data_IF_335448703333
#
_entry.id   IF_335448703333
#
_cell.length_a   1.000
_cell.length_b   1.000
_cell.length_c   1.000
_cell.angle_alpha   90.00
_cell.angle_beta   90.00
_cell.angle_gamma   90.00
#
_symmetry.space_group_name_H-M   'P 1'
#
loop_
_entity.id
_entity.type
_entity.pdbx_description
1 polymer ?
#
# COMPACT_ATOMS: atom_id res chain seq x y z
N UNK A 1 -17.24 -23.24 48.88
CA UNK A 1 -17.76 -24.25 49.21
C UNK A 1 -18.06 -25.02 47.89
N UNK A 2 -17.18 -25.94 47.45
CA UNK A 2 -17.27 -26.70 46.02
C UNK A 2 -18.02 -27.91 46.40
N UNK A 3 -18.99 -27.87 45.37
CA UNK A 3 -20.06 -29.06 45.31
C UNK A 3 -19.41 -29.93 44.39
N UNK A 4 -19.22 -31.50 44.90
CA UNK A 4 -18.66 -32.13 44.06
C UNK A 4 -20.21 -32.71 43.45
N UNK A 5 -20.16 -33.38 42.43
CA UNK A 5 -21.16 -33.75 41.53
C UNK A 5 -21.47 -34.78 41.56
N UNK A 6 -22.71 -35.18 42.02
CA UNK A 6 -23.65 -36.38 41.72
C UNK A 6 -24.79 -36.40 40.79
N UNK A 7 -25.08 -36.92 39.68
CA UNK A 7 -26.17 -36.96 38.93
C UNK A 7 -27.42 -37.17 39.83
N UNK A 8 -28.01 -35.93 40.16
CA UNK A 8 -29.24 -36.04 41.03
C UNK A 8 -30.00 -34.70 39.66
N UNK A 9 -30.98 -34.77 39.10
CA UNK A 9 -32.10 -34.20 38.27
C UNK A 9 -31.60 -32.63 38.62
N UNK A 10 -31.27 -31.78 38.50
CA UNK A 10 -31.08 -29.74 38.90
C UNK A 10 -32.37 -29.79 38.82
N UNK A 11 -33.46 -29.26 39.59
CA UNK A 11 -34.73 -28.41 38.88
C UNK A 11 -34.32 -27.27 39.49
N UNK A 12 -35.13 -26.26 39.01
CA UNK A 12 -35.37 -24.86 39.04
C UNK A 12 -35.78 -24.89 40.28
N UNK A 13 -35.43 -23.87 41.05
CA UNK A 13 -36.65 -23.29 42.68
C UNK A 13 -37.11 -22.04 42.46
N UNK A 14 -38.16 -21.82 43.54
CA UNK A 14 -38.40 -20.27 43.43
C UNK A 14 -37.47 -19.35 43.42
N UNK A 15 -36.30 -19.31 44.07
CA UNK A 15 -35.22 -18.55 43.87
C UNK A 15 -33.88 -18.63 43.12
N UNK A 16 -33.99 -19.90 42.66
CA UNK A 16 -32.69 -20.15 41.72
C UNK A 16 -33.76 -21.05 40.15
N UNK A 17 -32.73 -20.28 39.44
CA UNK A 17 -33.00 -20.44 37.53
C UNK A 17 -31.84 -22.16 37.77
N UNK A 18 -32.66 -22.89 36.70
CA UNK A 18 -32.14 -24.21 36.36
C UNK A 18 -31.19 -23.71 34.77
N UNK A 19 -29.63 -23.55 34.73
CA UNK A 19 -29.46 -23.21 33.56
C UNK A 19 -28.86 -24.65 33.02
N UNK A 20 -29.31 -24.90 31.47
CA UNK A 20 -28.89 -26.01 30.91
C UNK A 20 -27.83 -25.58 29.52
N UNK A 21 -26.92 -25.83 29.66
CA UNK A 21 -26.10 -25.55 28.34
C UNK A 21 -25.20 -26.54 27.77
N UNK A 22 -25.45 -26.36 26.47
CA UNK A 22 -24.34 -27.05 25.41
C UNK A 22 -24.06 -26.33 24.69
N UNK A 23 -22.72 -26.84 25.08
CA UNK A 23 -21.15 -26.11 24.54
C UNK A 23 -20.94 -26.96 22.87
N UNK A 24 -20.86 -26.26 22.22
CA UNK A 24 -20.06 -26.55 20.58
C UNK A 24 -19.47 -25.81 20.08
N UNK A 25 -18.16 -26.36 19.23
CA UNK A 25 -17.64 -25.46 18.62
C UNK A 25 -18.47 -25.32 17.26
N UNK A 26 -17.87 -24.16 16.41
CA UNK A 26 -18.50 -24.18 15.29
C UNK A 26 -19.16 -24.71 14.27
N UNK A 27 -18.26 -25.97 14.05
CA UNK A 27 -18.72 -26.93 13.36
C UNK A 27 -19.78 -27.91 13.78
N UNK A 28 -20.15 -27.70 15.26
CA UNK A 28 -20.95 -28.49 15.81
C UNK A 28 -20.86 -28.93 16.87
N UNK A 29 -19.26 -29.36 17.04
CA UNK A 29 -18.84 -30.76 17.49
C UNK A 29 -18.97 -30.01 19.14
N UNK A 30 -19.59 -31.32 19.84
CA UNK A 30 -19.55 -31.03 21.30
C UNK A 30 -18.45 -30.74 21.97
N UNK A 31 -17.86 -29.46 22.77
CA UNK A 31 -16.88 -29.75 23.72
C UNK A 31 -16.82 -29.62 25.27
N UNK A 32 -16.19 -30.08 25.79
CA UNK A 32 -15.82 -30.16 27.60
C UNK A 32 -14.98 -29.12 27.93
N UNK A 33 -16.09 -28.22 28.73
CA UNK A 33 -14.76 -26.89 28.97
C UNK A 33 -15.26 -26.89 30.62
N UNK A 34 -14.23 -25.96 30.76
CA UNK A 34 -14.57 -25.50 32.65
C UNK A 34 -15.61 -24.35 32.48
N UNK A 35 -16.81 -24.08 33.03
CA UNK A 35 -16.86 -22.71 32.69
C UNK A 35 -17.59 -21.94 34.31
N UNK A 36 -17.00 -20.77 34.07
CA UNK A 36 -17.34 -19.81 35.11
C UNK A 36 -18.40 -18.64 34.98
N UNK A 37 -19.42 -18.85 35.41
CA UNK A 37 -20.52 -17.63 36.13
C UNK A 37 -20.68 -16.60 37.21
N UNK A 38 -20.71 -15.65 36.85
CA UNK A 38 -20.14 -14.43 37.65
C UNK A 38 -21.36 -13.30 37.81
N UNK A 39 -22.06 -13.50 39.02
CA UNK A 39 -23.27 -12.80 39.23
C UNK A 39 -22.94 -11.01 39.12
N UNK A 40 -23.52 -9.92 37.85
CA UNK A 40 -23.41 -8.70 37.90
C UNK A 40 -23.73 -8.30 39.13
N UNK A 41 -25.10 -8.71 39.86
CA UNK A 41 -25.49 -7.85 40.93
C UNK A 41 -25.07 -8.73 42.29
N UNK A 42 -25.40 -10.16 42.64
CA UNK A 42 -24.45 -10.58 43.27
C UNK A 42 -23.20 -10.25 43.80
N UNK A 43 -22.57 -10.75 42.76
CA UNK A 43 -21.03 -10.63 42.72
C UNK A 43 -20.48 -12.37 43.28
N UNK A 44 -21.39 -13.66 42.96
CA UNK A 44 -21.42 -14.93 43.43
C UNK A 44 -20.39 -15.63 42.53
N UNK A 45 -19.86 -16.27 42.67
CA UNK A 45 -18.95 -17.31 41.54
C UNK A 45 -19.63 -18.23 41.23
N UNK A 46 -20.31 -19.38 40.82
CA UNK A 46 -20.78 -20.41 40.29
C UNK A 46 -19.71 -21.23 39.14
N UNK A 47 -19.64 -22.60 39.22
CA UNK A 47 -18.45 -23.01 38.59
C UNK A 47 -19.08 -24.43 38.07
N UNK A 48 -18.98 -25.01 37.07
CA UNK A 48 -19.32 -26.00 36.37
C UNK A 48 -18.42 -26.45 35.15
N UNK A 49 -18.59 -27.57 34.61
CA UNK A 49 -18.20 -28.30 33.74
C UNK A 49 -18.98 -29.31 32.45
N UNK A 50 -18.48 -28.25 31.55
CA UNK A 50 -19.19 -29.73 30.32
C UNK A 50 -18.50 -31.08 30.40
N UNK A 51 -19.88 -32.02 29.77
CA UNK A 51 -19.37 -33.37 29.73
C UNK A 51 -18.71 -33.21 28.14
N UNK A 52 -18.47 -34.87 27.69
CA UNK A 52 -17.95 -35.31 26.29
C UNK A 52 -19.00 -34.61 25.35
N UNK A 53 -19.89 -34.89 25.78
CA UNK A 53 -21.17 -34.36 24.65
C UNK A 53 -21.82 -32.73 25.20
N UNK A 54 -20.84 -31.89 25.33
CA UNK A 54 -21.06 -30.61 25.63
C UNK A 54 -22.11 -29.88 26.43
N UNK A 55 -22.42 -30.71 27.28
CA UNK A 55 -23.50 -30.45 28.06
C UNK A 55 -23.32 -30.27 29.37
N UNK A 56 -23.72 -29.05 29.78
CA UNK A 56 -23.58 -28.97 31.54
C UNK A 56 -25.36 -28.53 31.83
N UNK A 57 -24.87 -28.67 33.56
CA UNK A 57 -26.42 -28.08 34.10
C UNK A 57 -25.74 -27.60 35.55
N UNK A 58 -26.28 -26.18 35.66
CA UNK A 58 -26.11 -24.92 37.14
C UNK A 58 -26.96 -24.69 37.64
N UNK A 59 -27.36 -24.47 38.77
CA UNK A 59 -28.27 -23.37 39.46
C UNK A 59 -27.44 -21.81 40.01
N UNK A 60 -28.35 -20.99 39.75
CA UNK A 60 -28.11 -20.12 39.68
C UNK A 60 -29.26 -18.79 40.24
N UNK A 61 -29.30 -17.67 41.38
CA UNK A 61 -30.22 -17.09 41.34
C UNK A 61 -30.78 -16.43 40.24
N UNK A 62 -32.41 -16.21 40.75
CA UNK A 62 -32.61 -15.59 39.67
C UNK A 62 -32.98 -13.66 39.85
N UNK A 63 -33.63 -12.83 39.00
CA UNK A 63 -32.88 -11.79 39.23
C UNK A 63 -31.74 -10.83 39.21
N UNK A 64 -31.12 -11.36 38.24
CA UNK A 64 -29.34 -11.11 38.20
C UNK A 64 -29.00 -11.03 36.22
N UNK A 65 -27.54 -10.96 36.13
CA UNK A 65 -26.97 -10.98 34.73
C UNK A 65 -25.96 -11.54 34.86
N UNK A 66 -25.84 -12.56 34.73
CA UNK A 66 -24.10 -13.65 34.98
C UNK A 66 -22.95 -13.67 33.75
N UNK A 67 -22.44 -13.27 34.13
CA UNK A 67 -21.02 -12.98 32.74
C UNK A 67 -20.45 -14.45 32.81
N UNK A 68 -20.38 -15.38 32.26
CA UNK A 68 -19.82 -15.98 31.45
C UNK A 68 -18.75 -15.81 30.69
N UNK A 69 -17.14 -16.84 31.56
CA UNK A 69 -16.08 -17.41 31.15
C UNK A 69 -15.93 -18.69 31.28
N UNK A 70 -15.28 -18.78 29.96
CA UNK A 70 -14.19 -20.04 29.83
C UNK A 70 -13.11 -19.85 30.18
N UNK A 71 -12.37 -20.89 30.82
CA UNK A 71 -10.65 -20.21 31.16
C UNK A 71 -9.47 -19.81 29.80
N UNK A 72 -9.85 -19.84 28.85
CA UNK A 72 -9.55 -19.05 27.99
C UNK A 72 -10.57 -18.01 26.79
N UNK A 73 -11.62 -17.48 28.26
CA UNK A 73 -11.96 -16.81 27.41
C UNK A 73 -13.25 -15.72 28.30
N UNK A 74 -12.21 -15.04 29.05
CA UNK A 74 -13.04 -14.09 30.56
C UNK A 74 -14.21 -13.31 29.64
N UNK A 75 -15.19 -13.01 30.55
CA UNK A 75 -16.31 -12.11 29.84
C UNK A 75 -16.48 -12.62 28.74
N UNK A 76 -16.73 -13.50 28.24
CA UNK A 76 -17.81 -14.26 26.89
C UNK A 76 -18.64 -13.83 26.51
N UNK A 77 -19.58 -14.03 27.42
CA UNK A 77 -21.34 -13.74 27.64
C UNK A 77 -21.93 -13.44 28.18
N UNK A 78 -22.84 -12.51 28.28
CA UNK A 78 -23.97 -12.03 29.54
C UNK A 78 -25.47 -12.73 29.36
N UNK A 79 -25.56 -13.04 30.44
CA UNK A 79 -26.90 -14.02 30.36
C UNK A 79 -27.65 -13.82 31.82
N UNK A 80 -28.78 -13.03 31.16
CA UNK A 80 -29.64 -12.33 32.12
C UNK A 80 -31.07 -13.29 32.41
N UNK A 81 -30.68 -13.43 33.48
CA UNK A 81 -31.76 -14.45 34.22
C UNK A 81 -33.21 -13.33 35.10
N UNK A 82 -34.73 -13.80 34.13
CA UNK A 82 -35.41 -12.53 35.01
C UNK A 82 -35.68 -13.34 36.49
N UNK A 83 -36.63 -12.36 37.04
CA UNK A 83 -37.19 -12.73 38.59
C UNK A 83 -38.58 -13.88 38.08
N UNK A 84 -38.27 -14.72 37.93
CA UNK A 84 -39.18 -15.84 37.81
C UNK A 84 -39.32 -16.93 38.33
N UNK A 85 -39.44 -17.11 39.38
CA UNK A 85 -39.78 -18.48 40.00
C UNK A 85 -39.54 -19.84 39.04
N UNK A 86 -38.85 -20.58 39.38
CA UNK A 86 -38.48 -21.70 38.21
C UNK A 86 -38.24 -21.78 37.21
N UNK A 87 -37.33 -20.82 37.29
CA UNK A 87 -36.89 -20.54 35.39
C UNK A 87 -35.87 -21.61 34.70
N UNK A 88 -36.44 -21.57 33.75
CA UNK A 88 -35.48 -22.91 33.07
C UNK A 88 -34.56 -21.70 31.61
N UNK A 89 -33.45 -22.17 31.71
CA UNK A 89 -33.09 -21.59 30.33
C UNK A 89 -32.30 -22.56 29.90
N UNK A 90 -32.17 -22.87 28.74
CA UNK A 90 -32.33 -23.98 27.87
C UNK A 90 -30.89 -23.18 26.37
N UNK A 91 -30.07 -23.45 26.35
CA UNK A 91 -28.64 -22.00 25.47
C UNK A 91 -27.96 -23.05 24.77
N UNK A 92 -27.64 -23.33 23.29
CA UNK A 92 -26.55 -23.75 22.95
C UNK A 92 -25.37 -22.46 23.17
N UNK A 93 -24.08 -22.37 23.42
CA UNK A 93 -23.59 -21.78 23.18
C UNK A 93 -22.22 -22.01 22.62
N UNK A 94 -21.82 -21.57 21.06
CA UNK A 94 -20.63 -21.74 20.21
C UNK A 94 -19.62 -20.83 20.81
N UNK A 95 -18.70 -22.15 20.97
CA UNK A 95 -17.50 -21.50 21.83
C UNK A 95 -16.11 -22.19 20.78
N UNK A 96 -14.97 -21.80 20.46
CA UNK A 96 -14.26 -22.31 19.18
C UNK A 96 -12.95 -22.89 20.16
N UNK A 97 -13.62 -23.57 21.35
CA UNK A 97 -12.59 -23.93 21.88
C UNK A 97 -11.29 -23.54 22.58
N UNK A 98 -10.23 -24.77 23.36
CA UNK A 98 -8.32 -24.57 23.32
C UNK A 98 -7.99 -24.17 21.61
N UNK A 99 -8.79 -24.07 20.37
CA UNK A 99 -7.69 -24.35 19.32
C UNK A 99 -7.41 -22.63 18.84
N UNK A 100 -8.21 -21.63 20.04
CA UNK A 100 -7.18 -19.77 19.63
C UNK A 100 -7.42 -19.69 21.26
N UNK A 101 -6.42 -18.54 20.91
CA UNK A 101 -6.20 -18.19 22.32
C UNK A 101 -6.82 -17.11 22.34
N UNK A 102 -7.63 -16.28 21.34
CA UNK A 102 -8.03 -15.40 21.81
C UNK A 102 -9.70 -15.21 21.04
N UNK A 103 -10.57 -14.95 22.07
CA UNK A 103 -11.93 -14.85 21.91
C UNK A 103 -12.81 -13.88 21.91
N UNK A 104 -13.72 -13.18 21.55
CA UNK A 104 -14.48 -12.08 21.46
C UNK A 104 -15.50 -12.07 22.77
N UNK A 105 -15.49 -11.04 23.68
CA UNK A 105 -16.11 -10.56 24.40
C UNK A 105 -16.98 -9.75 24.63
N UNK A 106 -17.73 -9.36 26.04
CA UNK A 106 -18.76 -8.50 26.29
C UNK A 106 -18.33 -7.35 25.74
N UNK A 107 -17.24 -6.24 26.01
CA UNK A 107 -16.61 -5.36 25.48
C UNK A 107 -15.83 -5.42 24.38
N UNK A 108 -15.14 -6.54 23.81
CA UNK A 108 -14.44 -6.21 22.30
C UNK A 108 -14.65 -7.31 21.64
N UNK A 109 -14.35 -6.63 20.18
CA UNK A 109 -15.00 -7.70 19.29
C UNK A 109 -13.82 -8.51 18.45
N UNK A 110 -13.44 -9.40 17.80
CA UNK A 110 -12.50 -10.06 17.67
C UNK A 110 -12.31 -10.51 16.33
N UNK A 111 -10.96 -9.38 15.49
CA UNK A 111 -10.63 -9.70 14.13
C UNK A 111 -10.07 -10.98 13.97
N UNK A 112 -10.47 -11.71 13.08
CA UNK A 112 -9.81 -12.69 12.22
C UNK A 112 -9.37 -12.18 10.81
N UNK A 113 -8.13 -11.68 10.77
CA UNK A 113 -7.42 -11.36 9.61
C UNK A 113 -7.00 -12.59 8.94
N UNK A 114 -6.91 -13.22 7.45
CA UNK A 114 -6.62 -13.83 7.02
C UNK A 114 -5.59 -12.95 5.98
N UNK A 115 -4.43 -13.86 5.77
CA UNK A 115 -3.35 -13.10 5.06
C UNK A 115 -3.29 -13.84 3.64
N UNK A 116 -3.37 -13.93 2.80
CA UNK A 116 -3.39 -14.56 1.34
C UNK A 116 -2.22 -13.72 0.09
N UNK A 117 -1.48 -14.97 -0.02
CA UNK A 117 -0.52 -13.49 -0.91
C UNK A 117 -0.60 -13.86 -2.57
N UNK A 118 -0.35 -13.37 -3.10
CA UNK A 118 -0.58 -13.07 -5.02
C UNK A 118 -0.41 -14.67 -5.37
N UNK A 119 -0.25 -15.73 -5.16
CA UNK A 119 -0.26 -16.89 -5.51
C UNK A 119 -1.03 -17.56 -4.97
N UNK A 120 -1.90 -16.95 -4.10
CA UNK A 120 -3.35 -17.81 -3.17
C UNK A 120 -2.90 -18.34 -2.18
N UNK A 121 -1.69 -18.69 -1.44
CA UNK A 121 -0.81 -19.14 0.00
C UNK A 121 -1.52 -18.78 0.96
N UNK A 122 -1.61 -19.33 2.34
CA UNK A 122 -1.77 -18.14 3.16
C UNK A 122 -0.24 -17.83 3.59
N UNK A 123 -0.25 -16.17 4.30
CA UNK A 123 0.95 -15.84 4.75
C UNK A 123 1.05 -15.92 6.34
N UNK A 124 2.33 -16.67 6.75
CA UNK A 124 2.53 -16.10 7.90
C UNK A 124 3.04 -15.02 8.67
N UNK A 125 3.78 -14.94 9.66
CA UNK A 125 4.04 -13.40 10.19
C UNK A 125 4.06 -12.33 9.44
N UNK A 126 2.88 -12.19 8.45
CA UNK A 126 2.53 -10.93 8.60
C UNK A 126 1.91 -9.90 9.49
N UNK A 127 2.34 -8.66 9.29
CA UNK A 127 2.26 -7.57 10.25
C UNK A 127 0.87 -7.25 9.97
N UNK A 128 0.00 -7.04 11.16
CA UNK A 128 -1.72 -6.91 11.18
C UNK A 128 -1.69 -5.58 12.24
N UNK A 129 -2.36 -4.31 11.55
CA UNK A 129 -2.68 -3.03 12.21
C UNK A 129 -3.84 -2.91 12.40
N UNK A 130 -4.92 -2.59 13.12
CA UNK A 130 -5.84 -2.36 13.38
C UNK A 130 -5.93 -1.02 14.00
N UNK A 131 -6.35 -0.10 13.61
CA UNK A 131 -6.31 1.66 14.02
C UNK A 131 -7.41 2.06 14.12
N UNK A 132 -8.06 2.53 15.60
CA UNK A 132 -8.98 3.56 15.89
C UNK A 132 -9.25 4.70 15.31
N UNK A 133 -9.83 5.09 14.38
CA UNK A 133 -10.02 6.38 13.27
C UNK A 133 -10.50 7.78 14.43
N UNK A 134 -10.85 7.39 15.37
CA UNK A 134 -11.15 8.53 16.75
C UNK A 134 -10.36 8.61 17.74
N UNK A 135 -9.88 8.06 17.96
CA UNK A 135 -8.24 8.50 18.75
C UNK A 135 -6.60 7.91 18.43
N UNK A 136 -7.16 7.19 17.20
CA UNK A 136 -5.51 6.45 16.31
C UNK A 136 -4.70 5.55 17.21
N UNK A 137 -5.39 4.62 18.39
CA UNK A 137 -4.83 3.99 19.21
C UNK A 137 -4.91 2.85 18.11
N UNK A 138 -3.33 2.34 18.09
CA UNK A 138 -3.45 1.20 17.65
C UNK A 138 -3.42 -0.11 18.31
N UNK A 139 -3.68 -1.47 17.13
CA UNK A 139 -3.96 -2.73 18.03
C UNK A 139 -3.12 -4.23 16.74
N UNK A 140 -2.04 -4.41 17.47
CA UNK A 140 -1.76 -5.45 16.53
C UNK A 140 -1.21 -6.60 16.60
N UNK A 141 -1.12 -7.46 15.56
CA UNK A 141 -1.20 -9.02 15.65
C UNK A 141 0.08 -9.28 14.24
N UNK A 142 0.49 -10.70 14.82
CA UNK A 142 1.05 -11.45 13.44
C UNK A 142 0.22 -12.64 12.53
N UNK A 143 0.15 -12.86 11.59
CA UNK A 143 -0.23 -13.94 11.13
C UNK A 143 -0.06 -15.19 11.97
N UNK A 144 -0.32 -16.44 11.95
CA UNK A 144 0.05 -17.44 12.57
C UNK A 144 0.75 -18.27 11.54
N UNK A 145 0.93 -19.82 11.40
CA UNK A 145 1.25 -21.13 10.92
C UNK A 145 0.02 -20.78 9.75
N UNK A 146 -1.10 -20.43 10.09
CA UNK A 146 -2.18 -20.76 9.61
C UNK A 146 -2.35 -19.76 8.43
N UNK A 147 -2.06 -18.44 8.29
CA UNK A 147 -1.84 -16.86 7.59
C UNK A 147 -3.22 -16.41 8.18
N UNK A 148 -3.45 -16.67 9.56
CA UNK A 148 -4.73 -15.59 10.34
C UNK A 148 -3.94 -14.93 11.46
N UNK A 149 -4.21 -13.82 11.72
CA UNK A 149 -3.74 -12.71 12.58
C UNK A 149 -5.67 -12.83 13.78
N UNK A 150 -5.37 -12.63 15.04
CA UNK A 150 -6.20 -12.50 15.91
C UNK A 150 -6.28 -11.38 16.69
N UNK A 151 -7.31 -10.42 16.40
CA UNK A 151 -6.83 -8.55 17.08
C UNK A 151 -8.12 -8.53 17.72
N UNK A 152 -8.09 -8.36 19.20
CA UNK A 152 -9.33 -7.93 19.98
C UNK A 152 -9.22 -6.43 19.82
N UNK A 153 -10.20 -5.67 19.75
CA UNK A 153 -10.54 -3.84 19.91
C UNK A 153 -12.16 -3.64 20.19
N UNK A 154 -12.01 -2.86 21.28
CA UNK A 154 -13.61 -2.35 22.01
C UNK A 154 -14.36 -2.45 21.06
N UNK A 155 -15.94 -2.10 21.22
CA UNK A 155 -16.45 -2.07 20.85
C UNK A 155 -17.26 -0.52 20.72
N UNK A 156 -18.01 -0.31 19.30
CA UNK A 156 -18.78 1.40 19.36
C UNK A 156 -17.93 2.60 18.52
N UNK A 157 -16.54 1.81 17.22
CA UNK A 157 -15.71 2.36 16.93
C UNK A 157 -15.94 2.35 15.46
N UNK A 158 -14.82 2.96 14.96
CA UNK A 158 -14.70 2.76 13.63
C UNK A 158 -12.91 2.79 13.23
N UNK A 159 -13.09 1.45 12.73
CA UNK A 159 -11.97 0.64 12.47
C UNK A 159 -10.88 0.70 11.17
N UNK A 160 -9.47 1.18 10.86
CA UNK A 160 -8.82 1.10 9.75
C UNK A 160 -7.92 -0.26 9.98
N UNK A 161 -8.01 -1.35 9.13
CA UNK A 161 -7.42 -1.87 9.12
C UNK A 161 -6.11 -2.13 8.02
N UNK A 162 -4.75 -2.36 8.28
CA UNK A 162 -3.74 -2.56 7.63
C UNK A 162 -2.47 -3.53 7.28
N UNK A 163 -1.97 -3.76 6.54
CA UNK A 163 -0.92 -4.77 6.52
C UNK A 163 0.18 -3.54 6.54
N UNK A 164 1.59 -3.85 6.82
CA UNK A 164 2.70 -3.63 6.41
C UNK A 164 3.04 -2.88 5.78
N UNK A 165 2.86 -3.14 4.04
CA UNK A 165 3.44 -2.71 3.04
C UNK A 165 1.98 -1.97 2.52
N UNK A 166 1.25 -2.23 2.87
CA UNK A 166 -0.74 -1.71 2.44
C UNK A 166 -1.72 -1.41 3.37
N UNK A 167 -1.26 0.02 4.04
CA UNK A 167 -1.82 0.56 4.76
C UNK A 167 -2.97 1.52 4.47
N UNK A 168 -3.96 1.19 5.35
CA UNK A 168 -5.66 1.23 5.17
C UNK A 168 -6.48 0.39 4.09
N UNK A 169 -5.65 -0.73 4.32
CA UNK A 169 -6.71 -1.88 3.29
C UNK A 169 -8.28 -0.97 3.10
N UNK A 170 -8.83 -1.60 4.36
CA UNK A 170 -9.96 -1.33 4.67
C UNK A 170 -10.40 -0.78 6.10
N UNK A 171 -11.94 -0.34 5.74
CA UNK A 171 -12.48 0.19 7.22
C UNK A 171 -13.07 -0.62 7.45
N UNK A 172 -13.58 -0.69 8.91
CA UNK A 172 -14.77 -1.47 9.51
C UNK A 172 -15.59 -1.13 10.51
N UNK A 173 -16.15 -0.87 11.02
CA UNK A 173 -17.57 0.18 11.84
C UNK A 173 -17.72 -1.14 12.81
N UNK A 174 -17.10 -1.40 14.27
CA UNK A 174 -18.01 -2.30 15.32
C UNK A 174 -18.44 -1.79 16.17
N UNK A 175 -19.53 -2.41 16.00
CA UNK A 175 -21.43 -1.75 16.77
C UNK A 175 -21.24 -2.47 17.95
N UNK A 176 -21.69 -1.56 18.86
CA UNK A 176 -21.98 -1.89 20.53
C UNK A 176 -23.03 -2.76 20.69
N UNK A 177 -22.33 -3.89 19.93
CA UNK A 177 -23.56 -5.89 20.33
C UNK A 177 -22.39 -6.68 20.71
N UNK A 178 -23.13 -7.76 21.61
CA UNK A 178 -22.74 -8.69 22.05
C UNK A 178 -21.91 -9.87 21.21
N UNK A 179 -20.99 -9.74 21.14
CA UNK A 179 -20.14 -10.92 20.49
C UNK A 179 -19.76 -11.11 19.49
N UNK A 180 -18.63 -10.06 18.82
CA UNK A 180 -18.70 -10.18 17.41
C UNK A 180 -17.22 -10.65 16.62
N UNK A 181 -17.21 -11.82 16.13
CA UNK A 181 -15.98 -12.23 14.90
C UNK A 181 -16.07 -11.24 13.65
N UNK A 182 -15.28 -10.37 13.46
CA UNK A 182 -15.06 -9.77 12.07
C UNK A 182 -13.95 -10.38 11.50
N UNK A 183 -14.48 -11.34 10.22
CA UNK A 183 -13.48 -12.18 9.23
C UNK A 183 -13.16 -11.24 8.15
N UNK A 184 -11.72 -10.79 7.99
CA UNK A 184 -11.02 -9.85 6.89
C UNK A 184 -10.81 -11.22 6.28
N UNK A 185 -10.31 -10.48 4.65
CA UNK A 185 -9.54 -11.81 4.21
C UNK A 185 -8.44 -10.58 3.34
N UNK A 186 -7.12 -10.07 3.24
CA UNK A 186 -6.31 -9.60 2.78
C UNK A 186 -5.71 -10.32 1.90
N UNK A 187 -5.50 -9.64 0.43
CA UNK A 187 -4.88 -9.98 -0.98
C UNK A 187 -3.86 -9.61 -1.27
N UNK A 188 -2.33 -9.59 -0.70
CA UNK A 188 -1.64 -9.02 -1.71
C UNK A 188 0.14 -9.35 -1.72
N UNK A 189 1.18 -8.65 -1.64
CA UNK A 189 1.91 -9.32 -1.93
C UNK A 189 2.87 -10.07 -0.47
N UNK A 190 3.53 -10.74 -0.08
CA UNK A 190 3.76 -11.03 1.13
C UNK A 190 4.90 -9.80 1.90
N UNK A 191 5.08 -9.79 3.03
CA UNK A 191 6.08 -8.98 3.58
C UNK A 191 7.50 -9.63 3.16
N UNK A 192 7.22 -11.55 3.03
CA UNK A 192 8.93 -11.42 2.90
C UNK A 192 9.32 -11.02 1.80
N UNK A 193 8.12 -11.35 0.22
CA UNK A 193 8.56 -11.44 -1.14
C UNK A 193 8.94 -9.71 -1.10
N UNK A 194 8.37 -9.04 -0.56
CA UNK A 194 8.40 -7.38 -0.95
C UNK A 194 9.69 -6.94 -0.68
N UNK A 195 10.31 -7.67 0.64
CA UNK A 195 11.01 -7.10 1.21
C UNK A 195 12.47 -7.81 0.39
N UNK A 196 12.39 -8.82 -0.08
CA UNK A 196 13.55 -9.56 -1.00
C UNK A 196 13.52 -8.82 -2.46
N UNK A 197 12.50 -8.58 -3.20
CA UNK A 197 12.36 -7.24 -4.45
C UNK A 197 13.00 -6.15 -4.17
N UNK A 198 12.70 -5.49 -3.05
CA UNK A 198 13.42 -4.30 -2.47
C UNK A 198 15.33 -4.45 -2.42
N UNK A 199 15.44 -5.67 -2.12
CA UNK A 199 16.98 -6.22 -2.38
C UNK A 199 16.70 -6.12 -4.01
N UNK A 200 16.01 -7.15 -4.62
CA UNK A 200 16.80 -6.81 -5.82
C UNK A 200 17.17 -5.17 -6.20
N UNK A 201 16.07 -4.93 -6.39
CA UNK A 201 15.74 -3.05 -6.95
C UNK A 201 17.19 -2.28 -6.20
N UNK A 202 17.64 -3.21 -5.10
CA UNK A 202 18.91 -1.86 -4.54
C UNK A 202 20.04 -2.62 -4.98
N UNK A 203 20.37 -3.93 -5.73
CA UNK A 203 21.14 -4.46 -5.94
C UNK A 203 21.28 -3.93 -7.13
N UNK A 204 19.81 -3.69 -8.50
CA UNK A 204 20.19 -3.15 -9.47
C UNK A 204 20.47 -2.06 -9.72
N UNK A 205 19.83 -0.99 -8.95
CA UNK A 205 20.62 0.40 -8.48
C UNK A 205 22.19 0.41 -8.24
N UNK A 206 22.91 -0.33 -7.36
CA UNK A 206 24.28 -0.60 -7.30
C UNK A 206 25.14 -0.47 -8.39
N UNK A 207 24.56 -1.68 -9.28
CA UNK A 207 25.33 -2.11 -10.91
C UNK A 207 24.98 -1.30 -11.06
N UNK A 208 23.78 -0.76 -11.43
CA UNK A 208 23.51 0.91 -12.54
C UNK A 208 25.32 1.67 -12.53
N UNK A 209 24.64 2.37 -11.18
CA UNK A 209 25.71 3.42 -10.71
C UNK A 209 27.40 3.01 -10.52
N UNK A 210 27.39 2.06 -10.73
CA UNK A 210 29.03 1.35 -10.61
C UNK A 210 29.33 1.26 -12.28
N UNK A 211 28.28 0.93 -12.82
CA UNK A 211 28.31 1.07 -15.04
C UNK A 211 28.38 2.73 -14.61
N UNK A 212 27.40 3.35 -14.28
CA UNK A 212 27.91 4.63 -14.51
C UNK A 212 28.91 5.84 -14.46
N UNK A 213 29.74 5.08 -13.16
CA UNK A 213 30.93 5.55 -12.66
C UNK A 213 32.13 5.13 -13.96
N UNK A 214 31.98 4.02 -14.02
CA UNK A 214 33.25 3.51 -15.42
C UNK A 214 33.06 3.91 -16.29
N UNK A 215 31.89 4.25 -17.20
CA UNK A 215 31.53 4.81 -18.20
C UNK A 215 31.07 6.08 -18.61
N UNK A 216 31.41 6.75 -17.47
CA UNK A 216 31.52 8.48 -17.21
C UNK A 216 32.51 9.09 -18.51
N UNK A 217 31.68 9.31 -19.61
CA UNK A 217 32.68 10.26 -20.37
C UNK A 217 31.50 11.97 -20.05
N UNK A 218 32.55 12.53 -19.97
CA UNK A 218 32.16 14.16 -20.23
C UNK A 218 31.76 14.68 -21.58
N UNK A 219 30.65 14.31 -21.76
CA UNK A 219 29.85 14.81 -23.37
C UNK A 219 30.22 16.14 -23.15
N UNK A 220 30.59 17.11 -24.42
CA UNK A 220 30.45 18.35 -24.40
C UNK A 220 29.09 18.88 -24.95
N UNK A 221 28.30 19.20 -23.61
CA UNK A 221 26.97 19.86 -23.48
C UNK A 221 26.93 21.21 -24.85
N UNK A 222 28.07 21.82 -24.91
CA UNK A 222 28.09 23.01 -25.47
C UNK A 222 27.13 23.40 -26.63
N UNK A 223 26.15 24.53 -26.79
CA UNK A 223 25.10 24.40 -27.87
C UNK A 223 25.77 24.27 -29.18
N UNK A 224 26.36 24.82 -29.51
CA UNK A 224 27.10 24.50 -30.74
C UNK A 224 27.33 22.88 -31.12
N UNK A 225 27.93 22.18 -30.23
CA UNK A 225 27.70 21.15 -30.54
C UNK A 225 26.66 20.35 -30.12
N UNK A 226 25.73 20.97 -29.66
CA UNK A 226 23.69 20.06 -29.53
C UNK A 226 23.36 20.31 -30.97
N UNK A 227 23.55 21.40 -31.10
CA UNK A 227 23.17 21.85 -32.61
C UNK A 227 23.35 21.31 -33.75
N UNK A 228 25.55 21.11 -34.01
CA UNK A 228 25.67 20.19 -35.36
C UNK A 228 24.75 18.99 -34.87
N UNK A 229 24.98 18.28 -34.07
CA UNK A 229 24.43 16.60 -33.66
C UNK A 229 22.99 16.78 -34.01
N UNK A 230 22.22 17.81 -33.69
CA UNK A 230 20.71 17.61 -34.02
C UNK A 230 20.54 17.98 -35.51
N UNK A 231 21.50 18.65 -35.99
CA UNK A 231 21.13 19.11 -38.01
C UNK A 231 21.99 18.17 -38.56
N UNK A 232 22.62 16.86 -37.92
CA UNK A 232 23.07 15.23 -38.86
C UNK A 232 21.89 14.84 -37.93
N UNK A 233 21.31 14.49 -37.05
CA UNK A 233 20.33 13.57 -36.62
C UNK A 233 18.72 13.96 -37.21
N UNK A 234 18.98 15.23 -37.99
CA UNK A 234 17.79 15.78 -38.48
C UNK A 234 17.75 15.03 -39.91
N UNK A 235 18.53 15.05 -40.43
CA UNK A 235 19.27 14.31 -42.09
C UNK A 235 18.52 13.11 -41.66
N UNK A 236 19.35 12.23 -40.51
CA UNK A 236 18.85 10.85 -40.78
C UNK A 236 17.46 10.34 -40.36
N UNK A 237 17.11 10.89 -39.40
CA UNK A 237 15.62 10.61 -39.12
C UNK A 237 14.52 10.77 -40.43
N UNK A 238 15.00 11.70 -42.03
CA UNK A 238 14.32 11.23 -43.29
C UNK A 238 14.23 10.14 -43.64
N UNK A 239 15.53 9.29 -43.55
CA UNK A 239 16.12 8.15 -44.18
C UNK A 239 15.78 7.19 -42.83
N UNK A 240 15.35 6.94 -41.83
CA UNK A 240 15.55 6.53 -40.84
C UNK A 240 14.54 6.74 -39.71
N UNK A 241 13.18 6.67 -39.70
CA UNK A 241 12.38 7.74 -38.65
C UNK A 241 12.74 6.65 -37.10
N UNK A 242 12.87 5.34 -37.16
CA UNK A 242 13.64 4.84 -35.42
C UNK A 242 15.07 5.03 -35.30
N UNK A 243 15.43 6.20 -35.55
CA UNK A 243 16.64 6.56 -35.42
C UNK A 243 17.25 6.28 -33.79
N UNK A 244 16.40 7.20 -33.05
CA UNK A 244 16.71 7.24 -31.50
C UNK A 244 16.43 6.08 -30.82
N UNK A 245 15.47 4.67 -31.28
CA UNK A 245 15.17 3.58 -30.85
C UNK A 245 16.57 2.81 -31.22
N UNK A 246 16.99 3.13 -31.85
CA UNK A 246 18.16 2.20 -32.82
C UNK A 246 19.07 3.10 -31.89
N UNK A 247 19.28 3.89 -31.63
CA UNK A 247 20.55 4.60 -30.94
C UNK A 247 20.49 4.12 -29.41
N UNK A 248 19.23 3.40 -28.96
CA UNK A 248 18.69 3.45 -26.93
C UNK A 248 18.80 4.69 -26.53
N UNK A 249 17.82 6.01 -27.37
CA UNK A 249 17.86 7.09 -27.01
C UNK A 249 16.11 6.90 -26.40
N UNK A 250 16.05 6.74 -24.95
CA UNK A 250 14.67 6.39 -24.47
C UNK A 250 13.60 7.76 -24.69
N UNK A 251 14.18 8.87 -24.00
CA UNK A 251 14.01 10.49 -24.19
C UNK A 251 13.42 10.90 -25.27
N UNK A 252 14.38 10.57 -26.35
CA UNK A 252 14.24 11.71 -27.34
C UNK A 252 13.84 11.00 -28.45
N UNK A 253 13.19 9.02 -28.24
CA UNK A 253 12.51 8.82 -28.67
C UNK A 253 10.92 9.01 -28.49
N UNK A 254 10.77 8.94 -27.12
CA UNK A 254 9.66 9.33 -26.64
C UNK A 254 9.08 10.44 -27.33
N UNK A 255 9.83 11.53 -26.70
CA UNK A 255 9.33 13.10 -27.67
C UNK A 255 9.14 13.45 -28.77
N UNK A 256 10.49 12.26 -29.45
CA UNK A 256 9.91 12.32 -30.76
C UNK A 256 8.62 11.73 -31.54
N UNK A 257 8.48 10.58 -30.92
CA UNK A 257 6.78 9.74 -31.32
C UNK A 257 5.94 10.48 -30.68
N UNK A 258 5.66 10.90 -29.72
CA UNK A 258 4.86 11.84 -29.05
C UNK A 258 4.56 13.76 -28.94
N UNK A 259 5.18 13.91 -30.17
CA UNK A 259 5.59 15.03 -30.49
C UNK A 259 4.32 16.08 -30.57
N UNK A 260 3.41 15.49 -31.85
CA UNK A 260 2.17 15.79 -32.25
C UNK A 260 0.93 15.73 -31.37
N UNK A 261 1.23 14.56 -30.21
CA UNK A 261 -0.02 14.44 -29.74
C UNK A 261 -0.11 14.75 -27.99
N UNK A 262 0.86 15.62 -27.67
CA UNK A 262 0.76 16.19 -26.42
C UNK A 262 1.44 17.52 -26.51
N UNK A 263 0.18 18.57 -26.32
CA UNK A 263 -0.31 19.94 -26.23
C UNK A 263 0.13 20.73 -24.67
N UNK A 264 0.29 22.38 -25.24
CA UNK A 264 0.54 22.54 -23.20
C UNK A 264 0.84 22.11 -22.68
N UNK A 265 1.94 21.43 -22.83
CA UNK A 265 2.67 20.36 -21.91
C UNK A 265 3.81 20.99 -20.97
N UNK A 266 3.85 20.93 -19.45
CA UNK A 266 5.17 21.40 -18.44
C UNK A 266 6.36 19.72 -18.64
N UNK A 267 7.47 19.81 -18.54
CA UNK A 267 8.46 18.79 -18.63
C UNK A 267 9.07 18.39 -17.65
N UNK A 268 8.78 17.85 -16.62
CA UNK A 268 9.15 18.00 -15.53
C UNK A 268 10.29 16.71 -15.41
N UNK A 269 11.58 17.18 -15.39
CA UNK A 269 13.11 15.77 -15.53
C UNK A 269 13.68 16.09 -14.61
N UNK A 270 14.21 14.59 -14.17
CA UNK A 270 15.07 14.24 -13.27
C UNK A 270 16.04 15.06 -13.18
N UNK A 271 16.99 15.57 -12.65
CA UNK A 271 18.34 16.12 -12.75
C UNK A 271 19.40 15.09 -11.89
N UNK A 272 19.06 14.07 -10.85
CA UNK A 272 19.88 13.62 -10.35
C UNK A 272 21.08 13.01 -11.18
N UNK A 273 22.39 12.15 -10.11
CA UNK A 273 23.06 11.65 -11.09
C UNK A 273 22.93 10.37 -12.23
N UNK A 274 22.07 9.96 -12.02
CA UNK A 274 21.60 8.43 -12.88
C UNK A 274 21.11 9.06 -13.97
N UNK A 275 20.59 10.33 -14.63
CA UNK A 275 19.95 11.03 -15.37
C UNK A 275 20.77 11.41 -16.35
N UNK A 276 21.80 11.49 -16.38
CA UNK A 276 23.03 12.30 -16.72
C UNK A 276 23.01 12.30 -18.24
N UNK A 277 23.21 11.17 -18.36
CA UNK A 277 22.90 10.26 -20.14
C UNK A 277 21.45 10.94 -20.42
N UNK A 278 20.54 10.96 -20.00
CA UNK A 278 18.95 11.31 -20.83
C UNK A 278 18.97 12.72 -20.56
N UNK A 279 19.45 13.47 -19.51
CA UNK A 279 19.11 15.18 -19.86
C UNK A 279 19.79 15.52 -21.07
N UNK A 280 20.89 15.08 -21.71
CA UNK A 280 21.42 15.65 -23.19
C UNK A 280 20.15 15.50 -24.34
N UNK A 281 19.61 13.76 -24.16
CA UNK A 281 18.43 13.58 -25.29
C UNK A 281 17.57 15.05 -25.05
N UNK A 282 17.19 15.46 -24.30
CA UNK A 282 15.97 16.72 -24.30
C UNK A 282 16.77 17.52 -24.83
N UNK A 283 17.98 18.27 -24.70
CA UNK A 283 18.42 19.04 -25.48
C UNK A 283 18.82 18.67 -27.13
N UNK A 284 18.79 17.91 -27.30
CA UNK A 284 18.58 17.58 -28.94
C UNK A 284 17.55 17.34 -29.15
N UNK A 285 16.51 16.99 -28.31
CA UNK A 285 15.31 17.20 -28.59
C UNK A 285 15.02 18.21 -28.78
N UNK A 286 14.90 19.34 -27.88
CA UNK A 286 14.67 20.27 -28.17
C UNK A 286 15.23 21.30 -29.26
N UNK A 287 16.63 20.75 -29.53
CA UNK A 287 17.28 21.50 -31.30
C UNK A 287 17.37 20.78 -32.45
N UNK A 288 16.38 20.00 -32.08
CA UNK A 288 15.71 19.50 -33.65
C UNK A 288 14.68 20.30 -34.14
N UNK A 289 13.68 21.05 -33.11
CA UNK A 289 12.74 21.87 -33.65
C UNK A 289 11.49 21.02 -33.86
N UNK A 290 11.48 20.00 -33.28
CA UNK A 290 10.53 18.75 -33.97
C UNK A 290 9.17 19.21 -33.64
N UNK A 291 8.95 20.33 -32.78
CA UNK A 291 7.60 21.08 -31.68
C UNK A 291 7.89 22.86 -31.81
N UNK A 292 8.49 23.08 -32.80
CA UNK A 292 8.84 24.57 -32.90
C UNK A 292 7.33 25.48 -32.96
N UNK A 293 7.70 26.55 -32.59
CA UNK A 293 6.41 27.22 -32.32
C UNK A 293 5.52 26.57 -31.11
N UNK A 294 5.81 25.52 -30.36
CA UNK A 294 5.18 24.95 -28.67
C UNK A 294 5.94 25.82 -27.89
N UNK A 295 5.04 26.51 -26.90
CA UNK A 295 6.03 26.87 -25.48
C UNK A 295 6.29 25.88 -24.42
N UNK A 296 6.97 25.51 -24.89
CA UNK A 296 7.64 24.25 -23.76
C UNK A 296 7.99 24.60 -22.80
N UNK A 297 7.64 24.29 -21.62
CA UNK A 297 8.17 24.49 -20.12
C UNK A 297 8.77 23.74 -19.21
N UNK A 298 9.64 23.51 -18.70
CA UNK A 298 10.61 22.90 -17.92
C UNK A 298 10.38 23.18 -16.52
N UNK A 299 10.70 22.24 -15.54
CA UNK A 299 11.18 21.80 -13.93
C UNK A 299 12.26 20.73 -14.39
N UNK A 300 13.37 21.39 -14.16
CA UNK A 300 14.47 20.31 -13.49
C UNK A 300 14.48 20.10 -11.88
N UNK A 301 14.44 18.68 -11.32
CA UNK A 301 14.32 18.55 -10.51
C UNK A 301 15.70 17.79 -9.76
N UNK A 302 15.74 17.88 -8.77
CA UNK A 302 17.48 17.64 -8.07
C UNK A 302 17.44 16.51 -6.75
N UNK A 303 15.83 16.26 -5.99
CA UNK A 303 15.97 16.32 -5.07
C UNK A 303 16.44 16.77 -3.63
N UNK A 304 16.27 17.79 -3.78
CA UNK A 304 15.84 18.54 -2.51
C UNK A 304 17.45 20.00 -2.41
N UNK A 305 18.26 19.98 -3.65
CA UNK A 305 19.38 20.92 -3.32
C UNK A 305 20.23 20.73 -1.80
N UNK A 306 21.08 19.19 -2.38
CA UNK A 306 22.06 18.82 -1.28
C UNK A 306 21.26 18.52 0.05
N UNK A 307 19.59 18.76 0.34
CA UNK A 307 19.41 18.48 1.74
C UNK A 307 19.76 17.04 2.23
N UNK A 308 20.34 17.05 3.64
CA UNK A 308 20.57 15.61 3.87
C UNK A 308 19.25 14.67 4.37
N UNK A 309 19.20 13.35 4.58
CA UNK A 309 18.01 13.05 5.26
C UNK A 309 16.88 13.78 5.75
N UNK A 310 17.33 13.78 6.83
CA UNK A 310 16.71 14.95 7.84
C UNK A 310 15.79 15.71 7.04
N UNK A 311 16.46 16.65 6.85
CA UNK A 311 15.65 17.56 6.22
C UNK A 311 14.76 17.43 4.32
N UNK A 312 14.28 16.50 4.17
CA UNK A 312 13.78 16.12 3.19
C UNK A 312 12.08 15.70 3.40
N UNK A 313 11.85 16.45 4.10
CA UNK A 313 10.05 16.88 4.67
C UNK A 313 9.54 16.38 3.37
N UNK A 314 8.67 15.28 3.60
CA UNK A 314 7.57 15.16 1.71
C UNK A 314 6.80 16.31 2.17
N UNK A 315 6.52 17.09 0.92
CA UNK A 315 6.20 18.25 0.43
C UNK A 315 6.73 19.81 1.03
N UNK A 316 8.20 19.57 0.96
CA UNK A 316 8.85 19.87 1.33
C UNK A 316 10.49 20.41 1.51
N UNK A 317 10.72 19.24 0.22
CA UNK A 317 11.58 18.41 -0.17
C UNK A 317 12.61 19.82 -0.80
N UNK A 318 11.75 20.25 -1.80
CA UNK A 318 12.07 21.29 -2.62
C UNK A 318 13.13 21.04 -3.68
N UNK A 319 14.29 21.54 -4.61
CA UNK A 319 15.17 21.24 -5.43
C UNK A 319 14.45 21.83 -7.16
N UNK A 320 13.64 22.77 -6.89
CA UNK A 320 13.40 22.51 -8.52
C UNK A 320 13.70 23.69 -8.80
N UNK A 321 13.92 24.09 -10.26
CA UNK A 321 14.59 24.69 -10.88
C UNK A 321 14.26 24.59 -12.36
N UNK A 322 12.93 25.93 -12.82
CA UNK A 322 12.03 26.63 -13.39
C UNK A 322 12.93 27.17 -14.55
N UNK A 323 12.15 27.02 -16.01
CA UNK A 323 13.01 27.64 -16.69
C UNK A 323 11.49 27.62 -18.09
N UNK A 324 10.68 28.97 -18.65
CA UNK A 324 9.91 28.95 -19.99
C UNK A 324 10.89 28.92 -21.28
N UNK A 325 11.87 29.00 -21.22
CA UNK A 325 13.08 29.22 -22.55
C UNK A 325 13.11 28.14 -23.01
N UNK A 326 13.25 27.92 -24.49
CA UNK A 326 13.31 26.46 -25.43
C UNK A 326 15.00 27.01 -25.83
N UNK A 327 15.75 28.37 -25.41
CA UNK A 327 17.33 28.34 -25.67
C UNK A 327 18.07 27.04 -24.91
N UNK A 328 18.89 26.74 -26.30
CA UNK A 328 19.69 25.81 -25.42
C UNK A 328 20.59 26.18 -24.39
N UNK A 329 21.35 27.25 -24.67
CA UNK A 329 22.02 27.96 -23.28
C UNK A 329 21.57 28.25 -22.19
N UNK A 330 20.08 28.93 -22.41
CA UNK A 330 19.37 28.69 -21.33
C UNK A 330 18.94 27.32 -20.51
N UNK A 331 18.60 26.32 -21.21
CA UNK A 331 18.31 24.69 -20.74
C UNK A 331 19.40 24.16 -19.96
N UNK A 332 20.99 24.40 -20.75
CA UNK A 332 21.72 23.73 -20.47
C UNK A 332 22.29 24.67 -19.01
N UNK A 333 22.51 25.58 -19.02
CA UNK A 333 22.77 26.27 -17.65
C UNK A 333 21.70 26.21 -16.42
N UNK A 334 20.31 26.25 -16.82
CA UNK A 334 19.37 25.47 -15.57
C UNK A 334 19.74 24.22 -15.14
N UNK A 335 20.02 22.96 -15.92
CA UNK A 335 20.14 21.60 -15.76
C UNK A 335 21.56 21.75 -15.13
N UNK A 336 22.43 22.51 -15.34
CA UNK A 336 23.95 22.64 -14.54
C UNK A 336 23.67 23.09 -13.32
N UNK A 337 22.68 23.91 -12.78
CA UNK A 337 22.51 24.78 -11.64
C UNK A 337 21.60 23.45 -11.13
N UNK A 338 20.82 23.11 -11.33
CA UNK A 338 20.05 22.17 -10.90
C UNK A 338 21.34 20.61 -10.29
N UNK A 339 21.86 20.07 -11.16
CA UNK A 339 22.79 19.08 -11.31
C UNK A 339 23.99 19.49 -10.08
N UNK A 340 24.77 20.72 -10.40
CA UNK A 340 25.26 20.99 -8.89
C UNK A 340 25.03 21.17 -7.60
N UNK A 341 23.37 21.84 -7.56
CA UNK A 341 22.95 21.63 -6.37
C UNK A 341 22.50 20.18 -5.71
N UNK A 342 22.52 19.34 -6.79
CA UNK A 342 21.91 17.95 -6.28
C UNK A 342 23.09 17.40 -6.06
N UNK A 343 24.39 17.80 -6.11
CA UNK A 343 25.40 16.65 -5.65
C UNK A 343 25.74 15.97 -3.98
N UNK A 344 26.06 14.97 -4.12
CA UNK A 344 25.95 14.32 -2.80
C UNK A 344 24.93 13.61 -2.22
N UNK A 345 23.66 13.62 -3.19
CA UNK A 345 22.91 12.76 -2.56
C UNK A 345 22.90 11.61 -2.57
N UNK A 346 22.83 10.44 -1.70
CA UNK A 346 23.32 9.12 -1.66
C UNK A 346 21.80 8.31 -1.37
N UNK A 347 20.62 9.69 -1.46
CA UNK A 347 19.41 8.84 -1.31
C UNK A 347 18.85 8.08 -2.52
N UNK A 348 18.56 6.82 -2.67
CA UNK A 348 17.84 6.07 -4.11
C UNK A 348 16.83 6.66 -4.20
N UNK A 349 15.48 6.85 -3.52
CA UNK A 349 14.66 7.47 -3.50
C UNK A 349 14.06 9.37 -4.08
N UNK A 350 13.45 9.78 -4.95
CA UNK A 350 13.68 11.50 -5.31
C UNK A 350 12.51 11.95 -5.21
N UNK A 351 12.14 12.86 -5.25
CA UNK A 351 10.55 13.93 -5.04
C UNK A 351 10.15 14.37 -6.44
N UNK A 352 9.40 13.29 -7.47
CA UNK A 352 9.31 13.70 -8.48
C UNK A 352 7.46 14.23 -8.42
N UNK A 353 6.83 13.55 -7.27
CA UNK A 353 5.42 14.03 -7.01
C UNK A 353 5.61 15.58 -6.44
N UNK A 354 6.29 16.19 -5.65
CA UNK A 354 6.54 17.46 -5.27
C UNK A 354 7.11 18.19 -6.65
N UNK A 355 7.74 17.82 -7.38
CA UNK A 355 8.14 18.74 -8.66
C UNK A 355 6.94 18.84 -9.59
N UNK A 356 6.46 17.47 -9.67
CA UNK A 356 4.87 17.87 -10.67
C UNK A 356 3.52 18.72 -10.28
N UNK A 357 3.61 18.57 -9.09
CA UNK A 357 2.85 19.32 -8.17
C UNK A 357 3.32 21.04 -8.38
N UNK A 358 4.46 21.17 -8.34
CA UNK A 358 5.15 22.89 -8.46
C UNK A 358 4.91 22.93 -10.29
N UNK A 359 4.80 21.81 -10.83
CA UNK A 359 4.74 21.86 -12.78
C UNK A 359 3.69 22.57 -13.00
N UNK A 360 2.46 21.80 -12.21
CA UNK A 360 1.18 21.93 -12.42
C UNK A 360 0.62 23.74 -12.05
N UNK A 361 1.76 24.39 -10.73
CA UNK A 361 1.01 25.53 -10.39
C UNK A 361 1.90 26.59 -11.29
N UNK A 362 2.87 26.37 -12.03
CA UNK A 362 3.81 27.12 -13.04
C UNK A 362 3.50 27.57 -13.92
N UNK A 363 1.82 27.35 -14.84
CA UNK A 363 1.59 27.46 -15.87
C UNK A 363 0.04 27.23 -16.15
N UNK A 364 -0.65 28.59 -16.37
CA UNK A 364 -2.15 28.25 -16.48
C UNK A 364 -2.30 27.74 -17.41
N UNK A 365 -3.43 26.72 -17.49
CA UNK A 365 -3.84 25.80 -18.85
C UNK A 365 -3.09 25.07 -19.00
N UNK A 366 -2.17 24.18 -18.37
CA UNK A 366 -1.54 22.76 -18.26
C UNK A 366 -2.91 21.75 -18.59
N UNK A 367 -2.36 21.20 -19.90
CA UNK A 367 -3.24 19.53 -20.70
C UNK A 367 -2.72 19.12 -20.04
N UNK A 368 -1.12 18.49 -19.92
CA UNK A 368 -0.50 16.83 -19.51
C UNK A 368 0.72 17.72 -18.60
N UNK A 369 1.09 16.79 -17.82
CA UNK A 369 2.92 16.86 -16.97
C UNK A 369 3.31 15.85 -17.83
N UNK A 370 4.65 15.78 -18.26
CA UNK A 370 5.71 15.00 -18.79
C UNK A 370 6.44 14.90 -17.94
N UNK A 371 6.77 13.62 -17.25
CA UNK A 371 7.86 13.14 -16.01
C UNK A 371 8.34 12.29 -16.94
N UNK A 372 10.19 13.17 -16.88
CA UNK A 372 11.24 12.26 -17.27
C UNK A 372 11.95 11.53 -15.99
N UNK A 373 11.82 10.21 -15.84
CA UNK A 373 12.83 9.97 -14.54
C UNK A 373 13.07 8.30 -14.92
N UNK A 374 14.34 8.13 -13.82
CA UNK A 374 14.66 7.07 -13.78
C UNK A 374 14.04 6.05 -13.22
N UNK A 375 14.04 4.68 -13.80
CA UNK A 375 13.10 3.96 -13.78
C UNK A 375 13.55 2.81 -12.14
N UNK A 376 14.63 2.45 -12.35
CA UNK A 376 15.59 1.96 -10.86
C UNK A 376 14.66 3.01 -9.96
N UNK A 377 14.85 4.58 -9.65
CA UNK A 377 14.64 5.39 -8.41
C UNK A 377 13.02 4.96 -7.77
N UNK A 378 13.23 4.81 -6.71
CA UNK A 378 11.67 4.70 -5.70
C UNK A 378 11.39 6.60 -6.02
N UNK A 379 10.13 6.27 -5.75
CA UNK A 379 9.35 7.77 -5.59
C UNK A 379 9.26 7.80 -4.01
N UNK A 380 9.60 9.10 -3.15
CA UNK A 380 9.22 8.86 -1.71
C UNK A 380 8.74 9.25 -1.48
N UNK A 381 7.47 10.68 -2.55
CA UNK A 381 6.41 11.38 -1.94
C UNK A 381 4.95 11.32 -2.55
N UNK A 382 5.00 9.33 -2.54
CA UNK A 382 3.83 9.05 -3.66
C UNK A 382 2.91 9.24 -2.66
N UNK A 383 2.43 9.51 -1.34
CA UNK A 383 1.53 10.09 -0.52
C UNK A 383 0.78 11.12 -1.31
N UNK A 384 1.35 12.31 -1.94
CA UNK A 384 1.17 13.56 -2.22
C UNK A 384 0.74 12.97 -3.72
N UNK A 385 0.36 12.11 -4.53
CA UNK A 385 0.08 11.94 -5.50
C UNK A 385 -1.40 12.32 -5.52
N UNK A 386 -1.89 11.60 -4.77
CA UNK A 386 -3.74 12.45 -4.64
C UNK A 386 -4.38 13.74 -4.98
N UNK A 387 -2.84 14.73 -4.82
CA UNK A 387 -3.11 16.11 -5.01
C UNK A 387 -2.73 16.51 -6.45
N UNK A 388 -2.03 15.66 -7.24
CA UNK A 388 -1.99 15.81 -9.12
C UNK A 388 -3.51 15.87 -9.66
N UNK A 389 -3.82 16.15 -10.22
CA UNK A 389 -5.61 16.09 -11.05
C UNK A 389 -5.07 16.60 -12.37
N UNK A 390 -4.11 16.81 -12.73
CA UNK A 390 -3.26 16.51 -14.17
C UNK A 390 -2.87 15.18 -15.27
N UNK A 391 -3.30 14.78 -16.08
CA UNK A 391 -2.50 13.34 -16.62
C UNK A 391 -0.83 13.76 -16.62
N UNK A 392 -0.70 12.62 -16.25
CA UNK A 392 1.11 12.54 -15.58
C UNK A 392 1.62 11.27 -16.96
N UNK A 393 2.58 11.87 -17.65
CA UNK A 393 2.52 10.98 -18.89
C UNK A 393 4.27 10.71 -18.70
N UNK A 394 4.03 9.73 -17.87
CA UNK A 394 5.77 8.92 -17.15
C UNK A 394 6.70 8.73 -18.36
N UNK A 395 8.47 9.33 -18.72
CA UNK A 395 8.84 8.75 -19.69
C UNK A 395 10.09 8.15 -18.79
N UNK A 396 10.04 6.39 -18.75
CA UNK A 396 10.60 5.59 -17.87
C UNK A 396 12.04 5.45 -18.18
N UNK A 397 13.18 6.06 -18.21
CA UNK A 397 14.46 5.85 -18.64
C UNK A 397 15.26 4.56 -17.94
N UNK A 398 15.86 3.76 -18.71
CA UNK A 398 17.28 2.88 -18.15
C UNK A 398 16.07 1.42 -18.48
N UNK A 399 14.58 1.46 -18.50
CA UNK A 399 13.99 0.33 -18.63
C UNK A 399 15.03 -0.99 -19.57
N UNK A 400 14.84 -1.85 -18.90
CA UNK A 400 15.48 -3.47 -19.46
C UNK A 400 14.73 -4.24 -19.21
N UNK A 401 13.76 -4.76 -18.51
CA UNK A 401 12.65 -5.85 -18.63
C UNK A 401 11.26 -5.68 -17.72
N UNK A 402 11.90 -4.56 -16.07
CA UNK A 402 10.63 -4.77 -15.37
C UNK A 402 10.66 -3.14 -15.30
N UNK A 403 9.51 -2.21 -15.65
CA UNK A 403 8.61 -0.90 -15.05
C UNK A 403 8.73 -0.93 -13.82
N UNK A 404 9.02 0.53 -12.88
CA UNK A 404 9.31 0.65 -11.89
C UNK A 404 7.28 0.86 -10.95
N UNK A 405 6.60 -0.15 -10.15
CA UNK A 405 5.50 0.21 -9.76
C UNK A 405 4.97 1.93 -9.42
N UNK A 406 5.84 2.53 -8.80
CA UNK A 406 5.17 4.07 -8.51
C UNK A 406 5.39 4.77 -10.38
N UNK A 407 6.23 4.52 -11.22
CA UNK A 407 5.96 5.02 -12.63
C UNK A 407 4.17 4.65 -13.02
N UNK A 408 4.03 3.26 -12.95
CA UNK A 408 2.66 2.73 -13.46
C UNK A 408 1.63 3.43 -12.78
N UNK A 409 1.82 3.45 -11.11
CA UNK A 409 1.11 3.89 -10.24
C UNK A 409 0.50 5.57 -10.31
N UNK A 410 1.51 6.43 -10.81
CA UNK A 410 1.36 8.05 -11.15
C UNK A 410 0.67 7.59 -12.37
N UNK A 411 0.57 7.34 -13.32
CA UNK A 411 0.17 7.44 -14.84
C UNK A 411 -1.42 6.40 -14.62
N UNK A 412 -1.46 5.61 -14.08
CA UNK A 412 -2.90 5.06 -13.47
C UNK A 412 -3.67 6.17 -12.95
N UNK A 413 -2.80 6.60 -11.73
CA UNK A 413 -3.88 7.64 -10.46
C UNK A 413 -3.94 8.62 -11.39
N UNK A 414 -3.25 9.20 -12.55
CA UNK A 414 -3.38 10.78 -13.11
C UNK A 414 -4.42 10.73 -14.29
N UNK A 415 -4.45 9.13 -14.59
CA UNK A 415 -5.35 9.31 -16.07
C UNK A 415 -4.08 9.52 -17.32
N UNK A 416 -3.16 8.95 -17.15
CA UNK A 416 -1.77 9.54 -18.05
C UNK A 416 -1.20 8.39 -18.22
N UNK A 417 -0.20 8.16 -18.85
CA UNK A 417 0.42 6.94 -19.63
C UNK A 417 1.76 6.90 -19.27
N UNK A 418 2.48 5.87 -19.40
CA UNK A 418 3.58 5.35 -19.14
C UNK A 418 4.45 4.73 -21.02
N UNK A 419 5.66 5.41 -20.88
CA UNK A 419 6.08 5.00 -22.48
C UNK A 419 7.85 4.64 -22.03
N UNK A 420 8.33 3.84 -23.07
CA UNK A 420 9.74 3.34 -22.79
C UNK A 420 10.23 3.61 -24.34
N UNK A 421 11.46 3.03 -24.43
CA UNK A 421 12.02 2.97 -25.70
C UNK A 421 10.92 1.90 -27.00
N UNK A 422 10.71 1.43 -26.27
CA UNK A 422 9.67 0.13 -26.83
C UNK A 422 8.26 0.23 -27.40
N UNK A 423 7.86 0.70 -25.75
CA UNK A 423 6.37 0.46 -25.76
C UNK A 423 5.87 2.01 -24.96
N UNK A 424 4.49 2.35 -25.93
CA UNK A 424 3.82 3.30 -25.42
C UNK A 424 2.41 2.70 -24.48
N UNK A 425 2.27 2.55 -23.46
CA UNK A 425 1.44 2.62 -22.50
C UNK A 425 0.25 3.09 -21.71
N UNK A 426 -1.10 3.17 -23.09
CA UNK A 426 -1.70 4.59 -23.17
C UNK A 426 -2.76 4.19 -21.71
N UNK A 427 -3.66 2.92 -21.45
CA UNK A 427 -4.65 2.94 -21.05
C UNK A 427 -4.74 2.38 -19.51
N UNK A 428 -3.84 2.47 -18.72
CA UNK A 428 -3.29 2.09 -17.45
C UNK A 428 -5.01 1.94 -16.55
N UNK A 429 -5.19 3.60 -16.69
CA UNK A 429 -6.32 4.11 -15.86
C UNK A 429 -7.70 3.05 -16.34
N UNK A 430 -7.87 2.43 -17.38
CA UNK A 430 -8.75 1.84 -17.61
C UNK A 430 -8.94 0.33 -17.12
N UNK A 431 -7.90 -0.14 -16.01
CA UNK A 431 -8.24 -1.29 -15.67
C UNK A 431 -8.13 -0.82 -14.01
N UNK A 432 -8.63 -1.83 -13.17
CA UNK A 432 -9.65 -2.70 -12.34
C UNK A 432 -8.42 -2.79 -11.26
N UNK A 433 -8.66 -2.68 -10.18
CA UNK A 433 -8.50 -3.46 -9.06
C UNK A 433 -8.61 -4.99 -8.95
N UNK A 434 -7.69 -6.14 -9.14
CA UNK A 434 -7.52 -6.92 -9.21
C UNK A 434 -7.19 -8.11 -10.58
N UNK A 435 -7.36 -6.72 -11.52
CA UNK A 435 -6.99 -6.90 -13.04
C UNK A 435 -4.96 -6.99 -12.87
N UNK A 436 -4.96 -7.86 -13.99
CA UNK A 436 -3.33 -8.41 -14.18
C UNK A 436 -3.15 -7.44 -15.75
N UNK A 437 -2.04 -6.97 -15.78
CA UNK A 437 -1.63 -6.18 -16.73
C UNK A 437 -0.42 -6.65 -16.99
N UNK A 438 0.10 -7.07 -18.70
CA UNK A 438 1.20 -7.56 -18.90
C UNK A 438 1.63 -6.22 -19.59
N UNK A 439 3.04 -6.02 -19.39
CA UNK A 439 3.95 -4.54 -19.90
C UNK A 439 5.15 -5.41 -20.30
N UNK A 440 5.53 -5.62 -21.57
CA UNK A 440 7.07 -6.03 -21.93
C UNK A 440 6.36 -7.50 -21.79
N UNK A 441 7.69 -8.29 -20.87
CA UNK A 441 7.48 -9.61 -20.49
C UNK A 441 7.35 -9.69 -19.22
N UNK A 442 6.94 -8.76 -18.81
CA UNK A 442 6.41 -9.05 -16.96
C UNK A 442 5.15 -8.34 -16.79
N UNK A 443 4.57 -9.30 -15.81
CA UNK A 443 3.01 -9.32 -15.30
C UNK A 443 3.34 -8.44 -14.24
N UNK A 444 2.04 -7.39 -14.25
CA UNK A 444 1.56 -6.77 -12.61
C UNK A 444 0.54 -7.14 -12.64
N UNK A 445 0.05 -6.89 -11.06
CA UNK A 445 -1.32 -7.47 -11.04
C UNK A 445 -1.58 -5.82 -9.61
N UNK A 446 -2.97 -4.98 -9.81
CA UNK A 446 -3.53 -3.79 -9.50
C UNK A 446 -3.87 -4.62 -8.41
N UNK A 447 -3.49 -4.07 -6.67
CA UNK A 447 -3.85 -4.18 -5.89
C UNK A 447 -4.38 -2.83 -4.87
N UNK A 448 -5.59 -2.33 -5.03
CA UNK A 448 -5.88 -0.92 -4.23
C UNK A 448 -4.89 0.03 -4.82
N UNK A 449 -4.80 0.04 -5.92
CA UNK A 449 -4.55 1.07 -6.78
C UNK A 449 -3.57 1.16 -7.09
N UNK A 450 -2.06 0.61 -6.36
CA UNK A 450 -1.21 -0.16 -6.27
C UNK A 450 -1.00 -1.16 -7.37
N UNK A 451 0.52 -0.85 -8.19
CA UNK A 451 1.06 -1.89 -8.99
C UNK A 451 1.67 -2.65 -8.19
N UNK A 452 1.91 -4.49 -8.52
CA UNK A 452 2.96 -5.28 -7.84
C UNK A 452 2.97 -6.18 -8.68
N UNK A 453 4.74 -6.51 -9.34
CA UNK A 453 4.89 -7.35 -10.43
C UNK A 453 4.63 -8.62 -9.97
N UNK A 454 4.20 -9.75 -10.51
CA UNK A 454 3.99 -11.18 -10.24
C UNK A 454 4.48 -12.41 -11.30
N UNK A 455 5.12 -12.10 -12.35
CA UNK A 455 5.87 -12.38 -13.23
C UNK A 455 6.87 -11.83 -14.11
#
# INVERSE_FOLDING_TARGET
MIRDFEPGKLHATPTEALLNFKIENTDKTPLAEDILLIGKKSKQEFKTKSNINGITNILVPINDTYILNFTNAPSFEEIAIPNEPFYLLKETIYFMGHSQTLHPSTTQALFCVSYIDLWGNLSKDEQIIITNLTTNKTYESRTGQNGVAYISVPFGNNYSISAKYLPGFCTHSVQNKSMQYINISITYISSADYEFRKKERLLAITIRDSLFKLNKNTDDLSKDRIEVEANEIRKLLLTEPKFFERRRSPVASVLYRMRNKWKNKMIVVDCTTSMDNYTKEILLWVALKATDGEKNNFIFFNDGDSKYPGQKWIGKTGGFHYTSSANIDTLISTMDVSRSKGLYNNEIEENDIEALLEGSKKKKNIDELILVKDNYSPVRDMVLLKQLNVPVRVIACGVIDEINEDALEIAYKTKGSVHTIEEDIMDLSSHKDGDSVKIGKKTYRICKGKFVLIE
#
